data_IF_242782541802
#
_entry.id   IF_242782541802
#
_cell.length_a   1.000
_cell.length_b   1.000
_cell.length_c   1.000
_cell.angle_alpha   90.00
_cell.angle_beta   90.00
_cell.angle_gamma   90.00
#
_symmetry.space_group_name_H-M   'P 1'
#
loop_
_entity.id
_entity.type
_entity.pdbx_description
1 polymer ?
#
# COMPACT_ATOMS: atom_id res chain seq x y z
N UNK A 1 9.31 -34.20 6.10
CA UNK A 1 8.51 -34.47 7.79
C UNK A 1 7.86 -33.28 7.35
N UNK A 2 6.71 -33.17 6.59
CA UNK A 2 5.78 -31.75 6.77
C UNK A 2 5.27 -31.34 8.02
N UNK A 3 5.57 -30.47 8.24
CA UNK A 3 4.92 -30.00 9.27
C UNK A 3 3.56 -29.53 9.41
N UNK A 4 3.08 -29.63 10.86
CA UNK A 4 1.14 -29.32 10.47
C UNK A 4 0.70 -28.65 9.72
N UNK A 5 -0.20 -28.82 9.04
CA UNK A 5 -0.69 -27.70 7.92
C UNK A 5 -0.97 -26.10 8.35
N UNK A 6 -0.35 -25.19 7.91
CA UNK A 6 -0.37 -23.71 8.34
C UNK A 6 -1.55 -23.47 8.07
N UNK A 7 -2.44 -22.77 9.21
CA UNK A 7 -3.61 -21.89 8.87
C UNK A 7 -3.47 -20.58 8.01
N UNK A 8 -3.07 -20.42 7.00
CA UNK A 8 -2.78 -18.91 6.74
C UNK A 8 -3.78 -18.21 6.64
N UNK A 9 -5.45 -18.55 6.42
CA UNK A 9 -6.48 -17.53 7.00
C UNK A 9 -6.50 -17.11 8.40
N UNK A 10 -6.13 -17.85 9.68
CA UNK A 10 -5.96 -17.67 10.50
C UNK A 10 -4.77 -16.59 10.71
N UNK A 11 -4.12 -17.08 10.64
CA UNK A 11 -2.63 -15.99 10.69
C UNK A 11 -2.75 -15.12 9.53
N UNK A 12 -3.66 -14.54 8.59
CA UNK A 12 -3.91 -13.47 7.90
C UNK A 12 -5.15 -12.42 8.71
N UNK A 13 -5.94 -13.26 8.81
CA UNK A 13 -6.92 -12.78 10.10
C UNK A 13 -6.64 -11.93 10.92
N UNK A 14 -5.43 -12.30 11.92
CA UNK A 14 -4.38 -11.88 13.19
C UNK A 14 -3.54 -10.56 12.21
N UNK A 15 -3.24 -11.04 10.86
CA UNK A 15 -2.29 -9.94 10.29
C UNK A 15 -3.17 -8.63 10.06
N UNK A 16 -4.37 -8.76 9.78
CA UNK A 16 -4.66 -7.94 9.08
C UNK A 16 -5.68 -7.19 10.23
N UNK A 17 -6.44 -7.92 11.35
CA UNK A 17 -6.72 -7.29 12.82
C UNK A 17 -5.67 -6.86 13.52
N UNK A 18 -4.21 -6.62 13.33
CA UNK A 18 -3.06 -6.21 14.18
C UNK A 18 -2.99 -4.93 13.18
N UNK A 19 -2.75 -4.69 11.35
CA UNK A 19 -2.40 -3.81 10.88
C UNK A 19 -3.51 -3.14 10.97
N UNK A 20 -4.83 -3.31 10.88
CA UNK A 20 -6.14 -2.19 11.24
C UNK A 20 -6.03 -1.43 12.52
N UNK A 21 -6.14 -2.06 13.46
CA UNK A 21 -5.57 -1.50 14.96
C UNK A 21 -4.69 -0.40 14.58
N UNK A 22 -3.56 -1.28 14.31
CA UNK A 22 -2.23 -0.04 14.73
C UNK A 22 -2.59 1.54 13.68
N UNK A 23 -3.09 1.03 12.24
CA UNK A 23 -3.86 2.33 11.72
C UNK A 23 -4.86 3.36 11.85
N UNK A 24 -5.57 2.12 12.57
CA UNK A 24 -6.83 3.08 14.00
C UNK A 24 -6.04 4.13 14.80
N UNK A 25 -5.21 3.10 15.24
CA UNK A 25 -4.41 3.98 16.58
C UNK A 25 -3.69 4.96 16.07
N UNK A 26 -3.08 5.28 15.27
CA UNK A 26 -2.12 6.26 14.68
C UNK A 26 -3.24 7.64 14.80
N UNK A 27 -1.97 8.25 15.58
CA UNK A 27 -2.23 9.63 15.70
C UNK A 27 -1.56 10.40 14.43
N UNK A 28 -2.22 11.02 13.32
CA UNK A 28 -2.08 11.55 12.55
C UNK A 28 -2.48 13.34 12.67
N UNK A 29 -2.01 14.34 12.62
CA UNK A 29 -2.28 15.11 12.24
C UNK A 29 -2.01 15.75 11.15
N UNK A 30 -3.96 16.46 10.81
CA UNK A 30 -4.07 17.07 9.44
C UNK A 30 -2.71 17.85 9.08
N UNK A 31 -2.70 17.69 7.68
CA UNK A 31 -1.62 18.15 6.78
C UNK A 31 -1.99 19.69 6.60
N UNK A 32 -1.42 20.50 5.95
CA UNK A 32 -2.16 22.33 5.35
C UNK A 32 -1.63 22.00 3.72
N UNK A 33 -2.36 22.26 3.06
CA UNK A 33 -2.52 22.21 2.00
C UNK A 33 -2.00 23.50 1.71
N UNK A 34 -0.72 24.24 1.15
CA UNK A 34 -0.36 25.73 1.21
C UNK A 34 -0.33 25.83 -0.37
N UNK A 35 -0.44 24.67 -1.67
CA UNK A 35 -0.52 24.87 -2.89
C UNK A 35 -1.62 23.62 -3.58
N UNK A 36 -2.52 24.22 -4.16
CA UNK A 36 -2.63 22.97 -5.10
C UNK A 36 -3.41 23.66 -6.57
N UNK A 37 -3.06 22.65 -7.72
CA UNK A 37 -2.83 22.38 -8.44
C UNK A 37 -3.77 21.64 -9.87
N UNK A 38 -4.67 20.94 -8.87
CA UNK A 38 -5.20 19.73 -9.61
C UNK A 38 -5.69 20.12 -11.06
N UNK A 39 -6.27 19.37 -11.46
CA UNK A 39 -7.01 19.97 -12.87
C UNK A 39 -7.81 18.84 -13.27
N UNK A 40 -8.32 19.03 -14.36
CA UNK A 40 -9.41 17.88 -14.69
C UNK A 40 -8.78 16.80 -15.32
N UNK A 41 -7.82 16.90 -15.74
CA UNK A 41 -6.53 15.92 -16.20
C UNK A 41 -6.49 14.46 -15.14
N UNK A 42 -6.47 15.10 -14.04
CA UNK A 42 -6.16 13.94 -12.79
C UNK A 42 -7.62 13.52 -12.18
N UNK A 43 -7.17 12.26 -11.78
CA UNK A 43 -7.87 11.56 -10.86
C UNK A 43 -8.56 11.59 -9.62
N UNK A 44 -9.44 12.49 -9.03
CA UNK A 44 -9.83 12.75 -7.42
C UNK A 44 -10.17 11.37 -6.66
N UNK A 45 -8.79 11.26 -5.66
CA UNK A 45 -9.64 10.08 -4.65
C UNK A 45 -9.45 10.94 -3.01
N UNK A 46 -10.76 10.85 -3.30
CA UNK A 46 -10.75 11.43 -1.76
C UNK A 46 -12.34 10.84 -1.20
N UNK A 47 -12.26 11.13 0.47
CA UNK A 47 -13.94 11.23 1.20
C UNK A 47 -13.64 11.86 2.02
N UNK A 48 -14.77 12.10 2.65
CA UNK A 48 -15.02 13.28 3.85
C UNK A 48 -13.66 13.24 4.84
N UNK A 49 -12.88 12.16 5.57
CA UNK A 49 -11.80 12.38 6.28
C UNK A 49 -10.55 12.50 5.75
N UNK A 50 -10.44 11.75 4.18
CA UNK A 50 -9.29 12.22 3.72
C UNK A 50 -9.23 14.04 3.48
N UNK A 51 -10.05 14.40 2.96
CA UNK A 51 -10.10 15.63 2.75
C UNK A 51 -9.65 16.63 3.79
N UNK A 52 -10.34 16.56 4.99
CA UNK A 52 -9.91 16.97 6.70
C UNK A 52 -8.80 16.39 6.71
N UNK A 53 -8.16 15.26 6.47
CA UNK A 53 -6.44 14.98 7.08
C UNK A 53 -5.63 15.65 5.97
N UNK A 54 -5.76 15.22 4.21
CA UNK A 54 -5.04 15.68 3.72
C UNK A 54 -5.21 17.31 3.35
N UNK A 55 -6.36 18.30 3.58
CA UNK A 55 -6.58 19.63 3.71
C UNK A 55 -6.91 19.40 1.81
N UNK A 56 -7.93 18.91 1.51
CA UNK A 56 -7.92 18.97 -0.03
C UNK A 56 -7.82 17.39 -0.75
N UNK A 57 -8.19 17.56 -1.77
CA UNK A 57 -8.26 16.15 -2.69
C UNK A 57 -6.72 15.65 -2.68
N UNK A 58 -6.75 14.57 -2.67
CA UNK A 58 -5.44 13.59 -3.35
C UNK A 58 -5.73 13.42 -4.85
N UNK A 59 -4.68 13.54 -5.63
CA UNK A 59 -4.62 13.02 -7.35
C UNK A 59 -4.08 11.73 -7.29
N UNK A 60 -4.24 11.26 -8.46
CA UNK A 60 -3.60 10.08 -9.16
C UNK A 60 -3.69 10.58 -10.82
N UNK A 61 -2.23 10.52 -11.12
CA UNK A 61 -2.62 10.42 -13.20
C UNK A 61 -3.48 9.44 -13.48
N UNK A 62 -3.87 9.56 -14.76
CA UNK A 62 -4.70 8.72 -15.86
C UNK A 62 -3.67 7.95 -16.32
N UNK A 63 -4.06 6.90 -16.79
CA UNK A 63 -3.38 6.19 -17.52
C UNK A 63 -3.13 6.55 -18.73
N UNK A 64 -1.84 6.75 -19.25
CA UNK A 64 -1.16 7.30 -20.84
C UNK A 64 -2.73 6.76 -21.96
N UNK A 65 -2.25 5.44 -21.76
CA UNK A 65 -3.07 4.62 -22.30
C UNK A 65 -3.74 3.53 -22.10
N UNK A 66 -5.19 3.09 -23.14
CA UNK A 66 -5.65 2.17 -22.44
C UNK A 66 -4.85 0.70 -22.10
N UNK A 67 -3.69 0.52 -22.50
CA UNK A 67 -3.02 -1.07 -22.49
C UNK A 67 -1.60 -0.25 -21.47
N UNK A 68 -1.60 0.95 -20.95
CA UNK A 68 -0.26 1.07 -20.17
C UNK A 68 -1.02 1.74 -18.92
N UNK A 69 -0.39 1.01 -17.42
CA UNK A 69 -0.85 1.41 -15.81
C UNK A 69 -0.28 3.03 -16.07
N UNK A 70 -1.33 3.76 -15.16
CA UNK A 70 -0.34 5.00 -14.79
C UNK A 70 0.61 4.45 -13.45
N UNK A 71 1.61 4.89 -13.38
CA UNK A 71 2.67 4.46 -12.02
C UNK A 71 3.17 5.36 -11.58
N UNK A 72 2.64 5.42 -10.30
CA UNK A 72 3.37 6.02 -8.81
C UNK A 72 4.56 5.25 -8.02
N UNK A 73 5.47 6.73 -7.90
CA UNK A 73 6.59 6.02 -7.39
C UNK A 73 6.15 6.55 -6.04
N UNK A 74 6.70 5.96 -4.89
CA UNK A 74 6.13 6.30 -3.45
C UNK A 74 7.27 6.15 -2.41
N UNK A 75 8.34 6.70 -2.26
CA UNK A 75 9.53 6.58 -1.19
C UNK A 75 9.43 7.56 -0.12
N UNK A 76 10.10 7.61 1.24
CA UNK A 76 10.79 8.58 1.85
C UNK A 76 11.91 9.20 1.87
N UNK A 77 12.45 10.38 1.87
CA UNK A 77 14.08 10.73 1.50
C UNK A 77 14.05 11.92 2.71
N UNK A 78 15.30 11.49 3.12
CA UNK A 78 16.31 12.23 4.16
C UNK A 78 16.21 13.40 3.51
N UNK A 79 16.54 14.73 4.69
CA UNK A 79 17.24 15.92 4.04
C UNK A 79 18.52 15.97 3.12
N UNK A 80 19.11 15.22 3.47
CA UNK A 80 20.43 14.41 2.36
C UNK A 80 20.51 13.65 1.74
N UNK A 81 19.11 13.41 1.28
CA UNK A 81 19.11 12.51 -0.20
C UNK A 81 18.68 10.86 -0.22
N UNK A 82 18.81 10.75 1.46
CA UNK A 82 19.08 9.01 1.73
C UNK A 82 17.48 8.48 1.74
N UNK A 83 17.59 7.70 1.13
CA UNK A 83 16.29 6.64 0.80
C UNK A 83 16.81 5.04 1.41
N UNK A 84 17.20 5.06 2.33
CA UNK A 84 17.33 3.56 2.49
C UNK A 84 18.05 4.00 3.89
N UNK A 85 16.74 3.26 4.84
CA UNK A 85 16.53 2.98 6.52
C UNK A 85 16.28 1.33 6.89
N UNK A 86 16.49 0.98 7.59
CA UNK A 86 15.33 -0.37 8.18
C UNK A 86 14.46 0.36 8.95
N UNK A 87 14.11 1.48 9.11
CA UNK A 87 13.26 2.18 9.56
C UNK A 87 13.08 3.29 9.11
N UNK A 88 11.78 3.72 8.28
CA UNK A 88 11.28 4.65 7.44
C UNK A 88 11.69 6.16 8.35
N UNK A 89 10.79 5.78 9.90
CA UNK A 89 11.16 6.90 10.16
C UNK A 89 12.44 7.72 10.74
N UNK A 90 13.55 6.93 10.61
CA UNK A 90 14.77 7.33 10.98
C UNK A 90 15.22 8.57 9.20
N UNK A 91 14.27 8.22 8.83
CA UNK A 91 14.51 9.03 7.13
C UNK A 91 13.25 9.83 7.47
N UNK A 92 12.39 10.44 8.34
CA UNK A 92 11.75 11.31 8.83
C UNK A 92 10.10 11.02 8.76
N UNK A 93 9.86 10.07 8.19
CA UNK A 93 8.71 9.56 7.92
C UNK A 93 8.11 9.15 9.55
N UNK A 94 6.71 9.29 9.39
CA UNK A 94 5.68 9.23 10.94
C UNK A 94 4.43 8.30 10.67
N UNK A 95 4.04 8.82 11.51
CA UNK A 95 2.32 7.74 11.66
C UNK A 95 1.52 8.89 10.39
N UNK A 96 2.14 9.67 10.35
CA UNK A 96 0.95 10.49 8.79
C UNK A 96 1.25 9.86 7.05
N UNK A 97 2.51 9.91 7.73
CA UNK A 97 3.37 9.32 6.05
C UNK A 97 3.20 8.07 6.03
N UNK A 98 3.37 6.89 6.93
CA UNK A 98 2.69 5.49 6.88
C UNK A 98 1.86 5.45 6.68
N UNK A 99 0.61 5.76 7.52
CA UNK A 99 -0.90 5.39 7.67
C UNK A 99 -2.10 6.36 6.37
N UNK A 100 -1.29 7.63 6.33
CA UNK A 100 -2.52 8.46 5.59
C UNK A 100 -1.55 8.43 3.81
N UNK A 101 -0.25 8.84 3.49
CA UNK A 101 -0.05 8.10 2.40
C UNK A 101 0.12 7.24 1.62
N UNK A 102 1.39 6.76 2.43
CA UNK A 102 2.37 5.12 1.98
C UNK A 102 1.23 3.82 1.78
N UNK A 103 0.38 3.54 2.88
CA UNK A 103 -0.35 2.53 3.39
C UNK A 103 -1.38 2.98 2.90
N UNK A 104 -2.02 4.66 2.62
CA UNK A 104 -3.49 4.95 2.69
C UNK A 104 -3.93 5.31 0.80
N UNK A 105 -3.56 6.84 0.86
CA UNK A 105 -4.07 7.78 -0.46
C UNK A 105 -2.95 6.83 -1.76
N UNK A 106 -1.67 6.93 -1.38
CA UNK A 106 -0.87 6.22 -2.53
C UNK A 106 -1.43 4.94 -3.17
N UNK A 107 -2.24 4.36 -2.08
CA UNK A 107 -2.74 2.49 -2.48
C UNK A 107 -4.47 2.42 -2.79
N UNK A 108 -4.96 3.46 -2.32
CA UNK A 108 -6.09 3.39 -2.10
C UNK A 108 -7.08 2.94 -3.24
N UNK A 109 -6.51 3.96 -4.20
CA UNK A 109 -7.48 4.12 -5.72
C UNK A 109 -6.31 2.98 -6.91
N UNK A 110 -5.41 2.62 -6.57
CA UNK A 110 -4.26 1.36 -7.21
C UNK A 110 -4.91 0.20 -7.76
N UNK A 111 -4.83 -0.51 -8.83
CA UNK A 111 -5.31 -1.79 -8.75
C UNK A 111 -4.21 -2.54 -8.97
N UNK A 112 -2.82 -2.28 -8.41
CA UNK A 112 -1.80 -2.82 -7.73
C UNK A 112 -0.77 -2.14 -7.53
N UNK A 113 -0.33 -3.03 -6.38
CA UNK A 113 1.33 -2.52 -5.67
C UNK A 113 2.33 -3.29 -6.16
N UNK A 114 3.40 -2.73 -6.42
CA UNK A 114 4.49 -3.46 -6.71
C UNK A 114 5.27 -3.47 -5.58
N UNK A 115 6.24 -4.44 -4.98
CA UNK A 115 7.64 -4.47 -4.53
C UNK A 115 8.41 -5.28 -4.95
N UNK A 116 9.56 -5.30 -4.50
CA UNK A 116 10.52 -6.42 -4.77
C UNK A 116 10.86 -7.13 -3.68
N UNK A 117 11.28 -8.44 -4.29
CA UNK A 117 11.20 -9.64 -3.32
C UNK A 117 11.92 -9.51 -2.01
N UNK A 118 13.61 -8.63 -1.98
CA UNK A 118 14.25 -8.12 -0.91
C UNK A 118 13.26 -6.91 0.11
N UNK A 119 12.29 -6.18 -0.35
CA UNK A 119 11.22 -5.50 0.59
C UNK A 119 10.38 -6.41 1.59
N UNK A 120 9.95 -7.27 0.50
CA UNK A 120 8.71 -8.29 0.69
C UNK A 120 9.17 -8.99 1.94
N UNK A 121 10.22 -9.89 2.01
CA UNK A 121 11.14 -10.23 3.30
C UNK A 121 10.23 -11.37 4.01
N UNK A 122 10.28 -12.72 2.97
CA UNK A 122 9.74 -13.78 3.19
C UNK A 122 7.96 -13.91 3.45
N UNK A 123 7.36 -12.93 2.30
CA UNK A 123 6.00 -12.79 2.16
C UNK A 123 5.19 -12.53 2.94
N UNK A 124 5.77 -12.12 4.64
CA UNK A 124 4.88 -11.67 5.96
C UNK A 124 4.14 -10.46 5.61
N UNK A 125 4.30 -9.77 4.13
CA UNK A 125 3.82 -8.82 4.17
C UNK A 125 2.93 -8.31 3.55
N UNK A 126 1.66 -7.86 3.67
CA UNK A 126 0.86 -7.55 2.34
C UNK A 126 0.61 -6.16 2.27
N UNK A 127 0.32 -5.98 0.82
CA UNK A 127 0.40 -4.57 0.56
C UNK A 127 -1.02 -3.90 0.35
N UNK A 128 -1.58 -3.85 1.28
CA UNK A 128 -2.85 -3.37 1.28
C UNK A 128 -3.35 -2.07 2.05
N UNK A 129 -4.28 -1.46 2.00
CA UNK A 129 -4.66 -0.44 2.89
C UNK A 129 -5.88 -1.33 4.17
N UNK A 130 -5.34 -0.51 5.28
CA UNK A 130 -5.48 -0.86 6.76
C UNK A 130 -6.81 -0.16 7.34
N UNK A 131 -6.71 0.96 7.46
CA UNK A 131 -7.13 2.25 7.91
C UNK A 131 -8.85 2.01 7.21
N UNK A 132 -10.42 1.99 8.28
CA UNK A 132 -11.24 1.36 8.10
C UNK A 132 -11.75 2.83 7.25
N UNK A 133 -11.62 4.20 6.78
CA UNK A 133 -11.74 5.80 6.16
C UNK A 133 -11.27 5.14 4.61
N UNK A 134 -9.87 4.66 4.46
CA UNK A 134 -9.21 4.13 3.40
C UNK A 134 -10.03 3.10 2.39
N UNK A 135 -10.48 2.19 3.57
CA UNK A 135 -10.70 0.37 3.15
C UNK A 135 -12.51 1.21 2.46
N UNK A 136 -12.96 1.84 3.06
CA UNK A 136 -14.39 2.61 2.93
C UNK A 136 -14.14 3.24 1.35
N UNK A 137 -12.87 4.43 1.22
CA UNK A 137 -13.19 4.92 0.50
C UNK A 137 -12.52 3.92 -0.87
N UNK A 138 -11.81 3.07 -0.54
CA UNK A 138 -11.13 1.98 -1.89
C UNK A 138 -12.97 0.73 -2.32
N UNK A 139 -13.68 0.55 -1.14
CA UNK A 139 -14.96 -0.01 -1.71
C UNK A 139 -16.25 1.14 -2.69
N UNK A 140 -16.36 2.48 -1.85
CA UNK A 140 -16.79 3.19 -2.78
C UNK A 140 -16.32 3.74 -4.65
N UNK A 141 -15.28 3.42 -4.78
CA UNK A 141 -14.40 3.24 -6.14
C UNK A 141 -14.10 2.47 -6.71
N UNK A 142 -15.39 1.24 -6.14
CA UNK A 142 -15.44 0.02 -6.78
C UNK A 142 -14.63 -0.82 -7.15
N UNK A 143 -13.64 -0.73 -5.67
CA UNK A 143 -12.15 -1.63 -6.04
C UNK A 143 -12.37 -2.78 -5.05
N UNK A 144 -11.65 -3.81 -5.60
CA UNK A 144 -11.10 -5.03 -4.48
C UNK A 144 -10.94 -4.52 -3.15
N UNK A 145 -11.22 -5.59 -1.88
CA UNK A 145 -10.86 -5.36 -0.59
C UNK A 145 -9.45 -5.22 -0.68
N UNK A 146 -8.68 -5.68 -1.30
CA UNK A 146 -6.82 -5.56 -1.38
C UNK A 146 -6.65 -5.27 -2.78
N UNK A 147 -5.32 -4.74 -3.00
CA UNK A 147 -4.96 -4.20 -5.05
C UNK A 147 -4.48 -5.37 -5.08
N UNK A 148 -3.99 -5.95 -6.24
CA UNK A 148 -3.03 -6.54 -6.56
C UNK A 148 -1.71 -6.84 -6.54
N UNK A 149 -0.97 -8.11 -5.56
CA UNK A 149 0.06 -8.02 -5.21
C UNK A 149 1.43 -8.12 -6.41
N UNK A 150 2.40 -7.72 -6.79
CA UNK A 150 2.96 -7.60 -7.36
C UNK A 150 4.62 -7.73 -6.89
N UNK A 151 4.78 -9.09 -7.06
CA UNK A 151 6.39 -9.37 -6.49
C UNK A 151 7.76 -9.18 -7.46
N UNK A 152 8.06 -8.19 -8.07
CA UNK A 152 8.91 -8.35 -8.43
C UNK A 152 10.66 -9.13 -7.91
N UNK A 153 11.25 -10.06 -8.63
CA UNK A 153 12.44 -10.96 -8.26
C UNK A 153 13.45 -11.32 -9.56
N UNK A 154 15.03 -11.30 -8.94
CA UNK A 154 15.65 -11.81 -10.41
C UNK A 154 16.31 -13.53 -9.68
N UNK A 155 15.90 -13.66 -8.28
CA UNK A 155 16.56 -15.26 -7.79
C UNK A 155 15.22 -15.95 -7.10
N UNK A 156 14.12 -15.88 -7.51
CA UNK A 156 13.36 -16.18 -7.43
C UNK A 156 12.67 -16.11 -5.79
N UNK A 157 11.67 -16.51 -4.97
CA UNK A 157 10.66 -16.01 -3.93
C UNK A 157 10.16 -17.87 -3.18
N UNK A 158 10.52 -17.90 -2.40
CA UNK A 158 9.55 -19.16 -1.81
C UNK A 158 8.32 -19.02 -1.33
N UNK A 159 7.66 -19.26 -2.34
CA UNK A 159 6.53 -19.16 -2.31
C UNK A 159 5.29 -20.01 -1.24
N UNK A 160 5.84 -20.74 -0.56
CA UNK A 160 5.50 -21.60 0.46
C UNK A 160 5.49 -21.08 1.76
N UNK A 161 6.07 -19.95 2.01
CA UNK A 161 6.06 -19.44 3.78
C UNK A 161 5.70 -18.05 3.62
N UNK A 162 5.08 -17.17 2.81
CA UNK A 162 4.81 -15.82 2.80
C UNK A 162 3.09 -15.95 2.58
N UNK A 163 2.43 -14.98 3.91
CA UNK A 163 1.08 -14.48 3.61
C UNK A 163 0.49 -14.11 2.20
N UNK A 164 1.41 -13.62 1.76
CA UNK A 164 0.99 -12.53 0.25
C UNK A 164 0.56 -14.16 -0.57
N UNK A 165 1.32 -14.99 -0.65
CA UNK A 165 0.78 -16.37 -1.48
C UNK A 165 -0.17 -17.40 -0.80
N UNK A 166 -0.20 -17.34 0.03
CA UNK A 166 -0.95 -18.38 0.16
C UNK A 166 -2.74 -18.45 1.10
N UNK A 167 -2.91 -16.98 0.79
CA UNK A 167 -4.05 -16.24 0.65
C UNK A 167 -5.14 -16.20 -0.04
N UNK A 168 -6.00 -17.12 -0.62
CA UNK A 168 -7.31 -16.84 -1.28
C UNK A 168 -7.48 -15.54 -2.31
N UNK A 169 -7.59 -15.11 -0.80
CA UNK A 169 -8.40 -13.52 -0.85
C UNK A 169 -7.20 -12.90 -2.06
N UNK A 170 -5.59 -13.04 -1.53
CA UNK A 170 -4.89 -11.92 -2.38
C UNK A 170 -4.46 -12.42 -3.85
N UNK A 171 -4.60 -11.27 -4.61
CA UNK A 171 -4.48 -11.79 -5.93
C UNK A 171 -3.25 -11.46 -6.13
N UNK A 172 -1.82 -12.72 -6.43
CA UNK A 172 -0.26 -12.40 -6.58
C UNK A 172 0.12 -12.27 -8.31
N UNK A 173 0.54 -11.14 -8.58
CA UNK A 173 1.64 -11.48 -9.89
C UNK A 173 3.01 -11.62 -9.70
N UNK A 174 3.68 -12.88 -9.82
CA UNK A 174 4.66 -12.88 -9.50
C UNK A 174 5.98 -12.55 -10.83
N UNK A 175 6.64 -11.21 -11.09
CA UNK A 175 7.37 -10.99 -12.30
C UNK A 175 9.07 -11.65 -11.73
N UNK A 176 9.51 -11.89 -13.17
CA UNK A 176 11.04 -12.68 -13.01
C UNK A 176 10.87 -12.69 -14.36
N UNK A 177 12.83 -12.95 -14.05
CA UNK A 177 13.31 -13.08 -15.61
C UNK A 177 13.02 -14.64 -16.02
N UNK A 178 13.35 -14.69 -17.42
CA UNK A 178 12.73 -15.93 -18.25
C UNK A 178 14.22 -16.93 -18.25
#
# INVERSE_FOLDING_TARGET
MSGPPRDWRARFEAFAARKTAEAEAAAIAPLATDLDRGDESLAVIANDWTRRMFDGPFYASRAPAADLPSTNLVFVQSREGNTVAKDPSTLGGGEADKHLIYEGLSRVAADAVLGGAGTIRGGDIVLSVWRRELVDLRAALGLPRHPAQIVATLQGIPLDEGLIFNVPDLRVVVITIA
#
